data_IF_042254396099
#
_entry.id   IF_042254396099
#
_cell.length_a   1.000
_cell.length_b   1.000
_cell.length_c   1.000
_cell.angle_alpha   90.00
_cell.angle_beta   90.00
_cell.angle_gamma   90.00
#
_symmetry.space_group_name_H-M   'P 1'
#
loop_
_entity.id
_entity.type
_entity.pdbx_description
1 polymer ?
#
# COMPACT_ATOMS: atom_id res chain seq x y z
N UNK A 1 12.41 1.61 -4.88
CA UNK A 1 11.23 2.62 -4.79
C UNK A 1 9.94 1.73 -5.07
N UNK A 2 8.60 2.40 -4.98
CA UNK A 2 6.99 1.63 -4.89
C UNK A 2 6.68 3.02 -5.79
N UNK A 3 5.83 1.91 -6.96
CA UNK A 3 5.14 3.01 -7.39
C UNK A 3 3.35 2.36 -7.27
N UNK A 4 2.60 3.43 -7.11
CA UNK A 4 1.14 2.58 -6.58
C UNK A 4 -0.07 3.34 -7.79
N UNK A 5 -1.01 2.40 -8.51
CA UNK A 5 -1.58 2.21 -9.02
C UNK A 5 -3.12 2.48 -8.51
N UNK A 6 -4.04 3.20 -8.05
CA UNK A 6 -5.16 3.34 -7.04
C UNK A 6 -5.95 2.59 -8.31
N UNK A 7 -6.32 0.73 -8.24
CA UNK A 7 -7.35 0.23 -8.87
C UNK A 7 -8.51 -0.08 -8.15
N UNK A 8 -9.71 -0.10 -9.07
CA UNK A 8 -11.07 -0.59 -8.43
C UNK A 8 -11.53 0.30 -6.94
N UNK A 9 -12.71 0.64 -7.28
CA UNK A 9 -13.39 0.70 -5.79
C UNK A 9 -13.58 1.64 -4.79
N UNK A 10 -11.71 1.85 -4.43
CA UNK A 10 -11.72 2.78 -3.67
C UNK A 10 -11.48 1.85 -2.02
N UNK A 11 -11.33 0.79 -2.36
CA UNK A 11 -11.53 -0.35 -1.41
C UNK A 11 -9.27 -1.72 -1.07
N UNK A 12 -9.60 -1.35 -2.59
CA UNK A 12 -7.89 -2.16 -2.60
C UNK A 12 -7.05 -0.82 -3.14
N UNK A 13 -5.62 -1.20 -2.92
CA UNK A 13 -4.51 -0.75 -3.65
C UNK A 13 -3.52 -1.86 -4.05
N UNK A 14 -3.03 -1.31 -5.49
CA UNK A 14 -2.32 -2.56 -5.99
C UNK A 14 -0.73 -1.54 -6.39
N UNK A 15 0.31 -1.76 -6.39
CA UNK A 15 1.35 -0.90 -7.11
C UNK A 15 3.03 -2.21 -7.43
N UNK A 16 3.53 -1.36 -8.13
CA UNK A 16 4.80 -2.29 -8.42
C UNK A 16 6.03 -1.64 -6.89
N UNK A 17 6.41 -3.29 -7.07
CA UNK A 17 7.62 -3.04 -5.97
C UNK A 17 8.94 -3.19 -6.24
N UNK A 18 9.73 -2.44 -6.34
CA UNK A 18 10.98 -2.78 -6.52
C UNK A 18 11.57 -4.15 -5.92
N UNK A 19 12.62 -4.91 -6.27
CA UNK A 19 13.20 -5.80 -5.53
C UNK A 19 14.33 -5.86 -4.46
N UNK A 20 14.20 -4.62 -4.00
CA UNK A 20 14.40 -4.35 -2.27
C UNK A 20 13.70 -4.49 -1.46
N UNK A 21 12.12 -4.18 -2.11
CA UNK A 21 11.08 -4.20 -1.10
C UNK A 21 11.06 -5.71 -0.25
N UNK A 22 11.38 -5.81 0.93
CA UNK A 22 10.63 -6.83 1.96
C UNK A 22 9.27 -7.71 2.06
N UNK A 23 8.35 -6.50 2.40
CA UNK A 23 7.28 -6.39 3.00
C UNK A 23 6.45 -4.87 2.49
N UNK A 24 5.02 -4.65 2.51
CA UNK A 24 4.46 -3.88 2.42
C UNK A 24 3.01 -3.63 3.36
N UNK A 25 2.99 -2.36 4.23
CA UNK A 25 1.95 -2.89 5.37
C UNK A 25 1.02 -1.58 4.67
N UNK A 26 -0.07 -1.50 4.85
CA UNK A 26 -1.02 -0.30 4.63
C UNK A 26 -1.85 -0.14 6.04
N UNK A 27 -1.90 1.04 6.27
CA UNK A 27 -2.63 1.66 7.27
C UNK A 27 -3.61 2.36 7.22
N UNK A 28 -5.05 1.71 7.51
CA UNK A 28 -6.30 2.24 7.12
C UNK A 28 -6.67 3.41 8.57
N UNK A 29 -7.73 4.50 8.12
CA UNK A 29 -7.54 5.72 8.72
C UNK A 29 -8.15 5.89 10.55
N UNK A 30 -8.74 4.03 10.33
CA UNK A 30 -9.18 3.86 11.92
C UNK A 30 -8.02 2.79 12.32
N UNK A 31 -6.86 3.27 12.09
CA UNK A 31 -5.47 2.94 12.35
C UNK A 31 -5.17 1.42 12.29
N UNK A 32 -6.31 0.10 11.85
CA UNK A 32 -5.49 -0.71 11.22
C UNK A 32 -4.79 -1.11 10.21
N UNK A 33 -3.68 -1.82 10.52
CA UNK A 33 -2.83 -2.24 9.48
C UNK A 33 -3.05 -3.83 8.55
N UNK A 34 -2.92 -3.96 7.55
CA UNK A 34 -3.23 -4.63 7.10
C UNK A 34 -2.03 -5.13 6.03
N UNK A 35 -1.52 -6.24 6.18
CA UNK A 35 0.09 -6.81 5.72
C UNK A 35 -0.36 -6.62 4.01
N UNK A 36 0.07 -6.31 3.08
CA UNK A 36 0.00 -6.38 1.77
C UNK A 36 0.41 -7.57 1.31
N UNK A 37 -0.18 -8.43 0.15
CA UNK A 37 0.84 -9.93 -0.49
C UNK A 37 1.50 -8.92 -1.36
N UNK A 38 2.83 -9.80 -1.72
CA UNK A 38 3.71 -9.34 -2.33
C UNK A 38 4.15 -10.83 -3.44
N UNK A 39 4.19 -10.25 -4.57
CA UNK A 39 4.73 -11.31 -5.75
C UNK A 39 5.23 -10.50 -6.88
N UNK A 40 6.12 -11.12 -7.80
CA UNK A 40 6.28 -11.10 -9.18
C UNK A 40 6.72 -9.50 -9.19
N UNK A 41 7.53 -8.93 -8.13
CA UNK A 41 7.69 -7.27 -8.80
C UNK A 41 5.91 -6.60 -8.50
N UNK A 42 4.85 -7.01 -7.87
CA UNK A 42 3.74 -6.27 -7.17
C UNK A 42 3.32 -6.50 -5.90
N UNK A 43 2.53 -5.44 -5.70
CA UNK A 43 2.19 -5.89 -4.08
C UNK A 43 0.61 -5.57 -4.19
N UNK A 44 -0.70 -6.29 -3.46
CA UNK A 44 -1.75 -6.12 -3.25
C UNK A 44 -2.38 -5.97 -1.75
N UNK A 45 -3.51 -4.74 -1.90
CA UNK A 45 -4.17 -5.71 -0.78
C UNK A 45 -5.37 -5.29 -0.82
N UNK A 46 -6.55 -5.68 0.04
CA UNK A 46 -7.58 -5.29 -0.22
C UNK A 46 -8.37 -5.27 1.31
N UNK A 47 -9.61 -4.51 1.94
CA UNK A 47 -10.32 -4.44 2.75
C UNK A 47 -11.50 -4.53 2.97
N UNK A 48 -12.07 -4.74 3.67
CA UNK A 48 -14.07 -4.89 3.86
C UNK A 48 -13.94 -3.80 4.36
N UNK A 49 -15.21 -3.05 3.15
CA UNK A 49 -16.05 -1.76 4.62
C UNK A 49 -16.21 -0.79 3.36
N UNK A 50 -17.35 0.25 3.81
CA UNK A 50 -18.11 1.17 2.85
C UNK A 50 -17.55 2.57 3.41
N UNK A 51 -16.73 2.80 4.95
CA UNK A 51 -16.42 3.82 5.12
C UNK A 51 -14.76 3.40 5.64
N UNK A 52 -13.90 2.58 5.33
CA UNK A 52 -12.81 2.36 5.04
C UNK A 52 -11.49 3.09 4.88
N UNK A 53 -11.89 4.52 4.85
CA UNK A 53 -10.79 4.77 3.97
C UNK A 53 -11.00 4.92 2.17
N UNK A 54 -11.37 6.33 1.71
CA UNK A 54 -10.80 6.69 0.45
C UNK A 54 -9.68 5.71 0.34
N UNK A 55 -9.34 5.42 -0.60
CA UNK A 55 -7.95 4.92 -1.12
C UNK A 55 -6.86 5.84 -0.75
N UNK A 56 -7.58 7.37 -0.74
CA UNK A 56 -6.52 8.54 -0.83
C UNK A 56 -6.34 8.92 0.71
N UNK A 57 -6.48 7.90 1.80
CA UNK A 57 -6.22 8.66 3.19
C UNK A 57 -5.46 7.76 3.88
N UNK A 58 -5.18 5.78 3.20
CA UNK A 58 -4.46 5.31 3.58
C UNK A 58 -3.23 5.91 3.56
N UNK A 59 -2.15 5.17 4.78
CA UNK A 59 -0.74 5.32 4.85
C UNK A 59 0.21 4.04 4.09
N UNK A 60 1.15 4.22 3.38
CA UNK A 60 1.61 2.43 2.86
C UNK A 60 3.26 2.42 2.97
N UNK A 61 3.17 1.87 4.30
CA UNK A 61 4.88 1.64 4.84
C UNK A 61 5.57 0.20 4.01
N UNK A 62 6.60 0.94 3.29
CA UNK A 62 7.20 0.08 2.49
C UNK A 62 8.47 -0.84 3.48
N UNK A 63 8.88 -1.84 3.47
CA UNK A 63 10.05 -2.57 4.24
C UNK A 63 10.93 -3.02 2.80
N UNK A 64 12.49 -2.31 3.84
CA UNK A 64 13.35 -2.81 2.66
C UNK A 64 14.42 -3.56 4.02
N UNK A 65 15.49 -4.55 3.55
CA UNK A 65 16.61 -4.77 4.49
C UNK A 65 17.25 -3.46 5.29
N UNK A 66 17.01 -2.37 5.19
CA UNK A 66 17.66 -1.42 5.71
C UNK A 66 16.88 -0.13 6.27
N UNK A 67 15.28 -0.43 6.37
CA UNK A 67 14.44 -0.22 7.11
C UNK A 67 13.27 0.39 6.50
N UNK A 68 12.08 1.26 6.84
CA UNK A 68 10.69 1.02 6.38
C UNK A 68 10.45 2.66 6.30
N UNK A 69 10.22 3.17 5.49
CA UNK A 69 9.37 4.70 5.01
C UNK A 69 7.88 4.93 4.72
N UNK A 70 7.61 5.38 4.91
CA UNK A 70 5.67 5.69 5.07
C UNK A 70 6.17 6.61 3.90
N UNK A 71 4.84 6.67 3.17
CA UNK A 71 3.94 7.16 1.81
C UNK A 71 2.68 7.62 2.07
N UNK A 72 1.89 8.61 1.51
CA UNK A 72 0.77 8.62 1.08
C UNK A 72 0.27 7.95 -0.12
N UNK A 73 -0.79 7.48 -0.55
CA UNK A 73 -1.38 7.37 -1.81
C UNK A 73 -1.06 8.50 -2.82
N UNK A 74 -1.27 9.61 -2.53
CA UNK A 74 -0.71 10.82 -3.45
C UNK A 74 0.85 10.59 -3.18
N UNK A 75 1.54 10.05 -2.96
CA UNK A 75 3.08 10.72 -2.99
C UNK A 75 3.69 9.46 -4.21
N UNK A 76 2.93 8.48 -4.61
CA UNK A 76 3.53 7.04 -5.33
C UNK A 76 2.79 7.27 -6.55
N UNK A 77 1.75 8.21 -7.14
CA UNK A 77 1.99 8.68 -8.35
C UNK A 77 2.74 9.21 -9.34
N UNK A 78 3.55 8.50 -10.23
CA UNK A 78 3.88 8.93 -11.50
C UNK A 78 3.80 8.20 -12.56
#
# INVERSE_FOLDING_TARGET
MVETSLVGSGRDVIGRADPSVTGVDVVLPDGRTIQASTSAGWWAVWWPGRRAGQADAVHIIVHTATGSRVYRTRDLWT
#
